data_IF_267559054697
#
_entry.id   IF_267559054697
#
_cell.length_a   1.000
_cell.length_b   1.000
_cell.length_c   1.000
_cell.angle_alpha   90.00
_cell.angle_beta   90.00
_cell.angle_gamma   90.00
#
_symmetry.space_group_name_H-M   'P 1'
#
loop_
_entity.id
_entity.type
_entity.pdbx_description
1 polymer ?
#
# COMPACT_ATOMS: atom_id res chain seq x y z
N UNK A 1 -2.77 7.53 -28.47
CA UNK A 1 -2.32 7.05 -27.22
C UNK A 1 -3.13 7.00 -25.91
N UNK A 2 -2.76 5.94 -25.24
CA UNK A 2 -3.42 5.90 -24.17
C UNK A 2 -3.01 6.42 -22.65
N UNK A 3 -3.42 6.43 -21.87
CA UNK A 3 -3.09 7.04 -20.80
C UNK A 3 -1.83 6.37 -19.94
N UNK A 4 -2.58 4.80 -19.66
CA UNK A 4 -1.52 4.07 -19.19
C UNK A 4 -0.29 3.84 -20.37
N UNK A 5 -0.38 4.14 -21.79
CA UNK A 5 0.59 3.83 -22.45
C UNK A 5 1.67 5.66 -21.53
N UNK A 6 1.22 6.31 -22.27
CA UNK A 6 1.70 7.76 -21.94
C UNK A 6 2.31 7.56 -19.97
N UNK A 7 1.42 7.30 -19.25
CA UNK A 7 1.91 6.60 -17.75
C UNK A 7 3.06 5.62 -17.71
N UNK A 8 3.28 4.67 -18.67
CA UNK A 8 4.33 3.87 -18.90
C UNK A 8 5.45 4.59 -19.47
N UNK A 9 5.44 5.39 -20.56
CA UNK A 9 6.05 5.77 -21.17
C UNK A 9 7.22 6.85 -20.45
N UNK A 10 5.88 7.89 -19.92
CA UNK A 10 7.05 9.02 -18.94
C UNK A 10 7.37 8.39 -17.32
N UNK A 11 6.44 7.84 -16.68
CA UNK A 11 7.24 7.51 -15.35
C UNK A 11 8.49 6.28 -15.40
N UNK A 12 8.79 5.92 -16.71
CA UNK A 12 9.70 5.03 -16.99
C UNK A 12 11.10 5.39 -16.94
N UNK A 13 11.09 6.91 -17.41
CA UNK A 13 12.12 7.92 -17.52
C UNK A 13 13.21 8.10 -16.00
N UNK A 14 12.00 8.11 -14.89
CA UNK A 14 13.04 8.43 -13.41
C UNK A 14 12.76 6.98 -12.59
N UNK A 15 11.82 5.92 -13.06
CA UNK A 15 11.52 4.90 -11.86
C UNK A 15 12.36 3.99 -12.01
N UNK A 16 12.51 3.42 -13.81
CA UNK A 16 13.57 2.82 -13.86
C UNK A 16 15.00 2.96 -13.08
N UNK A 17 15.66 3.67 -13.28
CA UNK A 17 17.06 4.27 -12.61
C UNK A 17 16.87 4.13 -10.64
N UNK A 18 15.79 3.80 -10.00
CA UNK A 18 15.31 3.65 -9.01
C UNK A 18 14.92 2.28 -8.90
N UNK A 19 15.69 1.65 -9.66
CA UNK A 19 14.84 0.16 -9.76
C UNK A 19 13.55 -0.82 -9.76
N UNK A 20 12.87 0.38 -10.18
CA UNK A 20 11.16 0.41 -10.92
C UNK A 20 11.24 -0.60 -11.74
N UNK A 21 10.22 -1.68 -11.76
CA UNK A 21 9.92 -2.23 -13.40
C UNK A 21 8.55 -1.99 -13.71
N UNK A 22 8.44 -2.18 -14.92
CA UNK A 22 6.62 -2.09 -15.19
C UNK A 22 6.38 -3.61 -15.09
N UNK A 23 4.80 -3.72 -14.40
CA UNK A 23 4.15 -5.17 -14.47
C UNK A 23 3.21 -4.50 -15.15
N UNK A 24 3.01 -5.55 -16.59
CA UNK A 24 2.20 -5.86 -17.40
C UNK A 24 0.98 -6.06 -16.76
N UNK A 25 0.85 -7.24 -16.00
CA UNK A 25 -0.25 -7.90 -15.45
C UNK A 25 -0.90 -6.90 -14.38
N UNK A 26 -0.19 -6.39 -13.95
CA UNK A 26 -0.28 -5.77 -12.70
C UNK A 26 -0.72 -3.97 -13.08
N UNK A 27 0.00 -3.02 -14.21
CA UNK A 27 -0.55 -2.12 -14.99
C UNK A 27 -0.14 -0.98 -14.37
N UNK A 28 0.84 -1.32 -13.59
CA UNK A 28 1.74 -0.81 -12.36
C UNK A 28 3.30 -0.57 -12.03
N UNK A 29 4.44 -0.05 -12.03
CA UNK A 29 5.81 0.01 -11.70
C UNK A 29 5.97 -0.21 -9.92
N UNK A 30 6.34 -1.61 -10.03
CA UNK A 30 6.97 -2.46 -9.12
C UNK A 30 8.36 -2.24 -8.89
N UNK A 31 8.42 -1.87 -7.23
CA UNK A 31 9.85 -2.79 -6.78
C UNK A 31 9.93 -3.25 -5.54
N UNK A 32 10.98 -4.55 -5.71
CA UNK A 32 10.82 -4.98 -4.97
C UNK A 32 12.25 -4.86 -3.73
N UNK A 33 11.91 -4.33 -2.36
CA UNK A 33 13.23 -4.38 -1.69
C UNK A 33 13.34 -4.99 -0.39
N UNK A 34 13.95 -5.56 -0.29
CA UNK A 34 15.09 -6.79 0.94
C UNK A 34 14.26 -7.89 0.65
N UNK A 35 13.71 -8.19 -0.52
CA UNK A 35 12.73 -9.41 -0.26
C UNK A 35 11.58 -9.33 0.51
N UNK A 36 11.31 -8.30 1.06
CA UNK A 36 10.20 -7.91 2.44
C UNK A 36 8.81 -6.69 2.14
N UNK A 37 9.53 -5.98 1.37
CA UNK A 37 9.00 -5.19 0.90
C UNK A 37 8.19 -4.92 -0.69
N UNK A 38 7.00 -4.39 -0.57
CA UNK A 38 7.13 -4.12 -2.79
C UNK A 38 5.96 -2.58 -2.47
N UNK A 39 7.13 -1.78 -3.01
CA UNK A 39 7.01 -0.36 -3.37
C UNK A 39 6.27 -0.78 -5.18
N UNK A 40 5.38 0.30 -5.37
CA UNK A 40 4.17 0.14 -6.03
C UNK A 40 3.76 1.57 -6.40
N UNK A 41 3.85 2.00 -8.16
CA UNK A 41 3.36 3.40 -8.55
C UNK A 41 2.32 2.73 -9.78
N UNK A 42 1.64 3.09 -9.73
CA UNK A 42 0.32 3.03 -10.90
C UNK A 42 -0.68 4.34 -10.94
N UNK A 43 -1.42 3.90 -12.35
CA UNK A 43 -2.62 4.89 -12.53
C UNK A 43 -3.88 4.03 -12.97
N UNK A 44 -5.21 4.78 -11.80
CA UNK A 44 -6.74 4.35 -12.19
C UNK A 44 -7.20 5.59 -12.42
N UNK A 45 -7.82 5.23 -13.41
CA UNK A 45 -8.93 5.91 -14.13
C UNK A 45 -10.20 6.16 -12.98
N UNK A 46 -10.63 7.52 -13.31
CA UNK A 46 -11.55 8.14 -12.59
C UNK A 46 -12.53 8.83 -13.40
N UNK A 47 -13.71 9.61 -12.97
CA UNK A 47 -14.28 10.93 -13.51
C UNK A 47 -13.90 11.84 -13.81
N UNK A 48 -14.13 12.16 -14.90
CA UNK A 48 -13.88 13.80 -15.24
C UNK A 48 -14.85 14.77 -15.37
N UNK A 49 -14.58 16.08 -14.87
CA UNK A 49 -15.74 16.94 -14.19
C UNK A 49 -15.64 17.93 -15.47
N UNK A 50 -14.85 18.03 -16.60
CA UNK A 50 -15.05 18.81 -17.50
C UNK A 50 -15.40 18.26 -18.81
N UNK A 51 -16.73 18.82 -19.34
CA UNK A 51 -17.41 17.74 -20.72
C UNK A 51 -16.94 17.34 -21.42
N UNK A 52 -16.58 16.15 -22.27
CA UNK A 52 -15.64 16.37 -22.97
C UNK A 52 -13.95 15.65 -22.78
N UNK A 53 -13.27 15.69 -21.31
CA UNK A 53 -12.27 15.18 -20.92
C UNK A 53 -12.57 13.66 -20.09
N UNK A 54 -11.28 13.52 -20.24
CA UNK A 54 -11.14 12.20 -19.25
C UNK A 54 -10.11 12.53 -18.02
N UNK A 55 -10.23 11.33 -17.09
CA UNK A 55 -9.73 11.51 -15.52
C UNK A 55 -9.01 10.66 -15.19
N UNK A 56 -7.71 10.42 -14.45
CA UNK A 56 -7.11 9.40 -13.80
C UNK A 56 -6.52 10.09 -12.21
N UNK A 57 -6.24 9.30 -11.46
CA UNK A 57 -5.29 9.44 -10.22
C UNK A 57 -3.96 8.13 -10.22
N UNK A 58 -2.88 8.87 -9.47
CA UNK A 58 -2.17 7.72 -9.49
C UNK A 58 -2.36 7.15 -8.29
N UNK A 59 -2.08 6.01 -8.02
CA UNK A 59 -2.18 5.50 -6.76
C UNK A 59 -0.73 4.92 -6.39
N UNK A 60 -0.26 4.39 -5.27
CA UNK A 60 0.86 4.41 -4.46
C UNK A 60 0.50 3.75 -3.69
N UNK A 61 1.82 2.45 -3.05
CA UNK A 61 1.60 2.08 -1.41
C UNK A 61 2.56 1.35 -1.80
N UNK A 62 3.45 0.94 -0.48
CA UNK A 62 4.33 0.05 0.24
C UNK A 62 3.64 -1.32 1.14
N UNK A 63 3.45 -2.50 0.69
CA UNK A 63 3.11 -3.73 1.40
C UNK A 63 4.37 -4.62 1.71
N UNK A 64 3.94 -5.39 2.70
CA UNK A 64 5.08 -5.98 2.91
C UNK A 64 4.70 -7.53 1.73
N UNK A 65 5.86 -8.41 2.22
CA UNK A 65 5.53 -9.63 1.40
C UNK A 65 4.69 -10.92 2.51
N UNK A 66 4.57 -10.37 3.64
CA UNK A 66 4.39 -11.10 4.74
C UNK A 66 2.41 -10.71 4.66
N UNK A 67 1.89 -9.62 3.71
CA UNK A 67 0.49 -9.93 3.26
C UNK A 67 -0.27 -10.77 3.51
N UNK A 68 -1.18 -11.62 4.46
CA UNK A 68 -2.16 -12.21 4.42
C UNK A 68 -3.65 -12.30 3.61
N UNK A 69 -4.21 -13.22 3.13
CA UNK A 69 -5.68 -13.27 2.30
C UNK A 69 -6.69 -14.12 3.23
N UNK A 70 -6.15 -14.34 4.10
CA UNK A 70 -7.44 -14.32 4.80
C UNK A 70 -8.24 -13.52 5.68
N UNK A 71 -9.32 -13.62 4.90
CA UNK A 71 -10.46 -13.04 5.34
C UNK A 71 -11.27 -13.57 5.04
N UNK A 72 -12.57 -13.51 5.51
CA UNK A 72 -13.70 -14.02 5.48
C UNK A 72 -14.24 -14.26 4.04
N UNK A 73 -14.21 -12.97 3.49
CA UNK A 73 -14.79 -12.82 2.16
C UNK A 73 -13.83 -13.59 1.31
N UNK A 74 -12.70 -13.98 1.28
CA UNK A 74 -11.97 -14.43 0.21
C UNK A 74 -12.09 -15.74 -0.17
N UNK A 75 -13.17 -16.15 0.31
CA UNK A 75 -13.48 -17.91 0.13
C UNK A 75 -13.90 -18.09 -1.26
N UNK A 76 -13.30 -18.90 -1.88
CA UNK A 76 -13.64 -18.92 -3.39
C UNK A 76 -12.89 -18.32 -4.20
N UNK A 77 -11.74 -17.13 -3.99
CA UNK A 77 -11.53 -16.22 -4.99
C UNK A 77 -9.64 -17.00 -5.06
N UNK A 78 -9.35 -16.91 -6.56
CA UNK A 78 -8.19 -17.79 -6.79
C UNK A 78 -7.28 -16.67 -6.13
N UNK A 79 -5.98 -17.25 -5.72
CA UNK A 79 -4.81 -16.32 -5.17
C UNK A 79 -4.40 -15.34 -6.39
N UNK A 80 -4.24 -15.63 -7.62
CA UNK A 80 -4.16 -14.18 -8.78
C UNK A 80 -5.33 -13.30 -8.40
N UNK A 81 -6.20 -13.34 -8.14
CA UNK A 81 -7.45 -12.10 -7.57
C UNK A 81 -7.06 -11.54 -6.49
N UNK A 82 -6.42 -12.68 -5.67
CA UNK A 82 -6.57 -11.94 -4.19
C UNK A 82 -5.15 -11.29 -4.16
N UNK A 83 -4.13 -11.57 -4.75
CA UNK A 83 -2.78 -11.26 -5.00
C UNK A 83 -2.53 -9.42 -5.51
N UNK A 84 -3.86 -9.87 -6.76
CA UNK A 84 -3.97 -8.30 -7.43
C UNK A 84 -4.89 -7.29 -6.61
N UNK A 85 -5.53 -7.89 -5.83
CA UNK A 85 -6.66 -6.96 -5.40
C UNK A 85 -5.79 -6.29 -3.74
N UNK A 86 -4.96 -6.85 -3.22
CA UNK A 86 -3.67 -6.57 -2.35
C UNK A 86 -3.06 -5.36 -2.79
N UNK A 87 -3.08 -5.14 -4.16
CA UNK A 87 -2.63 -3.93 -4.40
C UNK A 87 -3.64 -2.74 -4.58
N UNK A 88 -4.85 -2.88 -4.68
CA UNK A 88 -5.47 -2.21 -5.42
C UNK A 88 -6.06 -1.55 -3.82
N UNK A 89 -6.11 -2.37 -2.59
CA UNK A 89 -6.54 -2.21 -1.30
C UNK A 89 -5.05 -1.49 -0.48
N UNK A 90 -4.24 -1.83 -0.79
CA UNK A 90 -3.23 -1.03 -0.05
C UNK A 90 -2.87 0.65 -0.76
N UNK A 91 -2.94 0.52 -2.07
CA UNK A 91 -3.19 1.43 -2.57
C UNK A 91 -3.56 3.04 -2.33
N UNK A 92 -3.21 3.87 -2.61
CA UNK A 92 -3.43 5.41 -1.91
C UNK A 92 -3.41 6.62 -2.68
N UNK A 93 -4.48 7.31 -3.20
CA UNK A 93 -4.40 7.99 -3.80
C UNK A 93 -3.19 9.07 -4.15
N UNK A 94 -2.92 9.91 -4.82
CA UNK A 94 -1.33 10.60 -4.82
C UNK A 94 -2.09 11.83 -3.66
N UNK A 95 -3.28 12.50 -3.72
CA UNK A 95 -3.59 13.52 -2.47
C UNK A 95 -3.03 13.12 -1.09
N UNK A 96 -3.25 11.90 -0.93
CA UNK A 96 -2.93 11.38 0.73
C UNK A 96 -1.46 11.51 1.08
N UNK A 97 -0.81 11.26 0.22
CA UNK A 97 0.84 11.94 0.50
C UNK A 97 0.94 13.35 0.41
N UNK A 98 0.12 14.63 0.28
CA UNK A 98 0.27 15.61 0.08
C UNK A 98 0.29 16.18 1.43
N UNK A 99 0.84 16.93 2.75
CA UNK A 99 0.65 17.26 3.74
C UNK A 99 -0.82 18.61 3.86
N UNK A 100 -1.30 19.42 2.80
CA UNK A 100 -1.82 20.06 2.49
C UNK A 100 -3.32 19.75 1.72
N UNK A 101 -3.10 18.29 1.41
CA UNK A 101 -4.22 18.02 0.38
C UNK A 101 -4.36 18.62 -1.12
N UNK A 102 -3.43 19.60 -1.45
CA UNK A 102 -3.95 20.55 -2.62
C UNK A 102 -3.61 19.78 -3.87
N UNK A 103 -3.59 18.71 -3.89
CA UNK A 103 -3.81 18.09 -5.15
C UNK A 103 -4.68 17.44 -5.17
N UNK A 104 -5.83 17.60 -6.10
CA UNK A 104 -7.61 17.68 -6.05
C UNK A 104 -7.12 16.03 -6.57
N UNK A 105 -8.54 15.50 -6.02
CA UNK A 105 -8.66 13.80 -6.71
C UNK A 105 -8.45 12.98 -7.37
N UNK A 106 -7.70 13.75 -8.70
CA UNK A 106 -7.47 13.48 -10.16
C UNK A 106 -6.87 14.74 -11.28
N UNK A 107 -6.27 14.33 -11.95
CA UNK A 107 -5.61 14.76 -13.11
C UNK A 107 -6.69 14.60 -14.22
N UNK A 108 -7.01 15.86 -14.83
CA UNK A 108 -8.19 15.39 -15.90
C UNK A 108 -7.47 15.86 -17.82
N UNK A 109 -7.54 15.45 -17.94
CA UNK A 109 -7.30 15.47 -20.04
C UNK A 109 -7.88 15.11 -20.71
N UNK A 110 -7.74 16.02 -22.20
CA UNK A 110 -8.20 15.56 -23.11
C UNK A 110 -7.18 14.80 -24.14
N UNK A 111 -7.41 14.68 -25.13
CA UNK A 111 -6.12 14.28 -26.53
C UNK A 111 -5.38 15.29 -26.78
N UNK A 112 -5.63 16.52 -26.78
CA UNK A 112 -4.56 17.43 -27.08
C UNK A 112 -3.70 17.38 -25.66
N UNK A 113 -4.10 17.80 -24.33
CA UNK A 113 -3.03 18.05 -23.44
C UNK A 113 -1.89 16.23 -22.70
N UNK A 114 -2.70 15.34 -22.50
CA UNK A 114 -2.41 13.98 -22.56
C UNK A 114 -1.45 13.64 -21.48
N UNK A 115 -0.25 14.20 -22.34
CA UNK A 115 1.07 13.99 -22.11
C UNK A 115 1.78 14.99 -20.68
N UNK A 116 1.00 15.88 -21.42
CA UNK A 116 1.47 17.51 -20.68
C UNK A 116 1.01 17.25 -18.94
N UNK A 117 -0.34 16.36 -18.99
CA UNK A 117 -0.73 16.26 -17.74
C UNK A 117 -0.23 15.16 -16.83
N UNK A 118 0.12 14.12 -17.78
CA UNK A 118 0.99 12.71 -17.20
C UNK A 118 2.10 13.40 -16.72
N UNK A 119 3.12 13.64 -17.66
CA UNK A 119 4.30 14.65 -17.00
C UNK A 119 3.79 15.28 -15.77
N UNK A 120 3.34 16.56 -15.27
CA UNK A 120 2.87 17.20 -14.39
C UNK A 120 3.04 16.36 -13.20
N UNK A 121 2.14 14.71 -13.36
CA UNK A 121 1.71 14.08 -12.67
C UNK A 121 2.99 13.21 -11.86
N UNK A 122 3.82 13.16 -12.73
CA UNK A 122 5.11 12.70 -12.56
C UNK A 122 6.18 13.28 -11.62
N UNK A 123 5.79 14.81 -12.01
CA UNK A 123 6.56 15.34 -11.09
C UNK A 123 6.14 15.89 -10.04
N UNK A 124 4.74 15.83 -9.86
CA UNK A 124 4.15 15.65 -8.55
C UNK A 124 4.31 14.49 -7.66
N UNK A 125 4.38 13.24 -8.56
CA UNK A 125 4.63 11.76 -7.92
C UNK A 125 6.23 12.25 -7.31
N UNK A 126 7.22 12.46 -8.05
CA UNK A 126 8.38 13.10 -7.77
C UNK A 126 8.72 13.47 -6.05
N UNK A 127 7.87 14.13 -6.08
CA UNK A 127 7.93 15.08 -5.01
C UNK A 127 7.31 14.90 -3.88
N UNK A 128 6.10 14.10 -3.81
CA UNK A 128 5.53 13.62 -2.54
C UNK A 128 5.46 12.12 -2.26
N UNK A 129 5.80 11.25 -3.40
CA UNK A 129 5.78 9.52 -2.79
C UNK A 129 6.95 9.31 -2.73
N UNK A 130 8.11 9.90 -3.74
CA UNK A 130 9.12 9.08 -3.91
C UNK A 130 9.95 9.36 -2.17
N UNK A 131 9.82 9.93 -1.97
CA UNK A 131 10.65 11.10 -0.38
C UNK A 131 10.65 10.10 0.47
N UNK A 132 8.68 9.93 0.67
CA UNK A 132 8.14 9.00 1.60
C UNK A 132 8.95 7.33 1.16
N UNK A 133 8.51 6.93 0.48
CA UNK A 133 9.15 5.73 -0.42
C UNK A 133 10.61 5.40 -0.08
N UNK A 134 11.40 6.74 0.23
CA UNK A 134 12.92 6.40 0.61
C UNK A 134 13.08 6.02 1.62
N UNK A 135 12.17 6.31 2.73
CA UNK A 135 12.63 6.52 4.36
C UNK A 135 12.14 5.21 4.49
N UNK A 136 11.49 4.72 3.67
CA UNK A 136 10.64 3.04 4.35
C UNK A 136 11.81 1.79 3.79
N UNK A 137 12.34 0.88 3.94
CA UNK A 137 14.10 0.39 4.16
C UNK A 137 13.84 -1.23 4.15
N UNK A 138 13.13 -1.16 5.49
CA UNK A 138 12.74 -2.52 6.08
C UNK A 138 11.53 -2.52 6.57
N UNK A 139 10.93 -3.41 7.79
CA UNK A 139 9.49 -3.55 8.20
C UNK A 139 9.83 -2.81 9.04
N UNK A 140 10.40 -2.20 10.01
CA UNK A 140 10.30 -1.39 11.48
C UNK A 140 10.27 -0.10 10.45
N UNK A 141 10.68 0.66 9.55
CA UNK A 141 10.74 1.45 8.86
C UNK A 141 8.52 1.51 8.38
N UNK A 142 8.62 0.07 7.76
CA UNK A 142 6.84 0.55 6.96
C UNK A 142 6.00 0.20 7.98
N UNK A 143 6.06 -0.11 9.49
CA UNK A 143 5.23 0.29 10.59
C UNK A 143 4.79 1.51 10.49
N UNK A 144 5.76 2.45 10.50
CA UNK A 144 5.77 3.60 11.17
C UNK A 144 5.19 4.41 9.66
N UNK A 145 5.17 3.71 8.70
CA UNK A 145 4.60 4.23 7.10
C UNK A 145 3.10 3.57 7.69
N UNK A 146 2.77 2.56 7.61
CA UNK A 146 1.52 1.81 7.66
C UNK A 146 0.71 2.70 8.94
N UNK A 147 1.14 3.12 10.28
CA UNK A 147 0.86 3.57 11.17
C UNK A 147 0.38 5.15 10.49
N UNK A 148 1.13 5.98 9.70
CA UNK A 148 0.73 7.33 9.57
C UNK A 148 -0.29 7.46 8.05
N UNK A 149 -0.22 6.54 7.18
CA UNK A 149 -0.71 6.29 5.65
C UNK A 149 -2.12 5.30 5.41
N UNK A 150 -1.74 4.14 6.03
CA UNK A 150 -2.23 2.86 6.13
C UNK A 150 -2.63 1.78 6.99
N UNK A 151 -3.33 2.44 7.95
CA UNK A 151 -2.86 2.24 9.72
C UNK A 151 -4.08 0.40 9.35
N UNK A 152 -5.00 0.46 8.54
CA UNK A 152 -5.94 -0.41 8.86
C UNK A 152 -5.35 -2.09 8.11
N UNK A 153 -4.28 -1.82 7.72
CA UNK A 153 -3.70 -3.19 6.98
C UNK A 153 -2.98 -3.86 8.60
N UNK A 154 -3.00 -3.12 9.39
CA UNK A 154 -2.33 -3.76 10.36
C UNK A 154 -3.25 -4.33 11.79
N UNK A 155 -4.50 -4.40 11.46
CA UNK A 155 -5.10 -4.91 12.23
C UNK A 155 -5.35 -6.07 12.82
N UNK A 156 -6.19 -6.58 13.53
CA UNK A 156 -6.86 -8.14 13.90
C UNK A 156 -5.51 -9.21 13.92
N UNK A 157 -4.74 -8.55 14.36
CA UNK A 157 -3.14 -9.39 13.89
C UNK A 157 -3.70 -11.01 14.55
N UNK A 158 -4.25 -11.29 15.76
CA UNK A 158 -5.04 -12.68 16.05
C UNK A 158 -5.36 -13.48 14.75
N UNK A 159 -5.75 -12.59 13.63
CA UNK A 159 -6.46 -13.57 12.60
C UNK A 159 -5.85 -13.35 11.57
N UNK A 160 -4.44 -12.94 11.69
CA UNK A 160 -3.75 -12.49 10.24
C UNK A 160 -4.16 -12.00 9.09
N UNK A 161 -4.87 -10.92 9.42
CA UNK A 161 -5.30 -10.00 8.57
C UNK A 161 -4.23 -9.36 8.04
N UNK A 162 -4.62 -9.27 6.50
CA UNK A 162 -3.63 -8.08 5.83
C UNK A 162 -2.03 -8.13 6.24
N UNK A 163 -1.53 -7.25 6.89
CA UNK A 163 -0.04 -6.74 7.32
C UNK A 163 0.52 -6.70 8.36
N UNK A 164 -0.70 -7.34 9.08
CA UNK A 164 -0.79 -7.51 10.54
C UNK A 164 0.71 -8.34 11.08
N UNK A 165 0.68 -9.20 10.37
CA UNK A 165 1.77 -9.98 10.87
C UNK A 165 3.05 -9.46 10.98
N UNK A 166 3.64 -8.15 10.24
CA UNK A 166 4.53 -7.18 10.26
C UNK A 166 4.42 -6.86 11.68
N UNK A 167 3.26 -6.61 12.85
CA UNK A 167 3.82 -6.65 14.20
C UNK A 167 4.66 -7.01 14.97
N UNK A 168 4.14 -8.93 14.53
CA UNK A 168 4.63 -9.63 15.59
C UNK A 168 6.45 -9.56 15.09
N UNK A 169 6.77 -9.96 13.48
CA UNK A 169 8.10 -9.70 12.99
C UNK A 169 8.68 -8.60 13.39
N UNK A 170 8.33 -7.24 13.42
CA UNK A 170 9.24 -6.38 14.40
C UNK A 170 9.47 -5.77 16.13
N UNK A 171 8.74 -6.88 16.63
CA UNK A 171 8.42 -6.73 17.95
C UNK A 171 8.10 -5.94 18.18
N UNK A 172 6.77 -5.41 17.56
CA UNK A 172 6.30 -4.36 18.02
C UNK A 172 5.25 -4.02 19.04
N UNK A 173 5.53 -3.10 20.17
CA UNK A 173 4.39 -3.07 21.10
C UNK A 173 3.48 -1.46 20.98
N UNK A 174 3.91 -0.82 20.60
CA UNK A 174 2.95 0.53 20.36
C UNK A 174 1.57 0.53 20.50
N UNK A 175 1.29 1.10 21.35
CA UNK A 175 -0.43 1.41 22.08
C UNK A 175 -1.13 1.91 20.74
N UNK A 176 -0.46 2.22 19.45
CA UNK A 176 -0.97 3.26 18.47
C UNK A 176 -2.07 4.84 18.68
N UNK A 177 -1.61 5.14 20.19
CA UNK A 177 -2.24 6.35 20.72
C UNK A 177 -1.89 7.69 19.95
N UNK A 178 -0.38 7.69 19.14
CA UNK A 178 -0.16 8.38 18.62
C UNK A 178 -1.35 9.10 17.22
N UNK A 179 -1.47 7.76 16.73
CA UNK A 179 -3.28 8.41 15.41
C UNK A 179 -3.80 8.77 16.26
N UNK A 180 -4.28 9.35 17.67
CA UNK A 180 -5.28 10.13 18.29
C UNK A 180 -4.97 11.84 17.86
N UNK A 181 -3.36 12.01 18.11
CA UNK A 181 -3.44 13.37 17.92
C UNK A 181 -3.55 14.43 17.20
N UNK A 182 -4.51 13.83 16.02
CA UNK A 182 -4.96 14.62 15.45
C UNK A 182 -6.41 14.79 15.15
N UNK A 183 -7.38 14.37 16.23
CA UNK A 183 -8.34 13.81 16.29
C UNK A 183 -9.17 14.79 17.22
N UNK A 184 -10.40 14.94 17.43
CA UNK A 184 -11.04 16.08 18.41
C UNK A 184 -11.25 15.27 19.78
N UNK A 185 -11.48 15.95 20.54
CA UNK A 185 -11.23 15.39 22.22
C UNK A 185 -12.79 14.46 21.95
N UNK A 186 -13.61 15.17 21.69
CA UNK A 186 -15.41 14.32 21.08
C UNK A 186 -15.04 12.90 20.77
N UNK A 187 -14.06 12.48 19.83
CA UNK A 187 -14.10 11.77 18.92
C UNK A 187 -13.40 10.47 19.60
N UNK A 188 -12.12 11.02 20.34
CA UNK A 188 -11.36 10.10 20.80
C UNK A 188 -11.00 9.17 21.53
N UNK A 189 -12.62 9.00 22.46
CA UNK A 189 -12.43 8.34 23.40
C UNK A 189 -13.11 6.27 22.26
N UNK A 190 -14.36 7.15 21.29
CA UNK A 190 -14.54 6.30 20.33
C UNK A 190 -13.56 5.53 19.71
N UNK A 191 -12.69 6.69 19.02
CA UNK A 191 -11.46 6.34 18.33
C UNK A 191 -9.87 5.04 19.03
N UNK A 192 -10.18 5.66 20.30
CA UNK A 192 -9.29 4.82 20.96
C UNK A 192 -9.84 3.16 21.61
N UNK A 193 -11.43 3.41 21.38
CA UNK A 193 -11.99 2.16 21.58
C UNK A 193 -11.27 1.46 20.20
N UNK A 194 -11.42 1.90 19.11
CA UNK A 194 -11.17 1.42 17.72
C UNK A 194 -9.74 0.55 17.30
N UNK A 195 -9.03 1.52 18.36
CA UNK A 195 -7.87 0.96 17.98
C UNK A 195 -7.24 -0.10 18.75
N UNK A 196 -7.89 -0.15 20.07
CA UNK A 196 -7.69 -1.00 21.56
C UNK A 196 -8.32 -2.65 20.62
N UNK A 197 -9.31 -2.17 20.49
CA UNK A 197 -10.50 -3.67 19.70
C UNK A 197 -9.69 -4.31 18.27
N UNK A 198 -8.61 -3.33 17.45
CA UNK A 198 -8.27 -3.81 15.90
C UNK A 198 -6.86 -3.97 15.91
N UNK A 199 -6.52 -2.87 16.88
CA UNK A 199 -4.89 -3.32 16.96
C UNK A 199 -4.25 -3.91 18.01
N UNK A 200 -4.19 -3.07 19.14
CA UNK A 200 -3.51 -4.00 20.29
C UNK A 200 -3.87 -4.98 21.21
N UNK A 201 -5.40 -5.04 21.30
CA UNK A 201 -6.01 -6.07 22.14
C UNK A 201 -5.49 -7.64 20.85
N UNK A 202 -5.80 -7.34 19.73
CA UNK A 202 -5.32 -8.69 18.72
C UNK A 202 -3.96 -8.70 18.71
N UNK A 203 -3.59 -8.03 18.97
CA UNK A 203 -1.53 -7.73 18.78
C UNK A 203 -0.88 -8.70 19.92
N UNK A 204 -1.56 -8.43 21.32
CA UNK A 204 -1.10 -8.51 22.60
C UNK A 204 -2.02 -9.97 22.66
N UNK A 205 -2.82 -10.54 22.72
CA UNK A 205 -3.24 -11.47 22.24
C UNK A 205 -1.98 -12.70 21.72
N UNK A 206 -2.03 -12.43 20.66
CA UNK A 206 -0.81 -13.28 19.84
C UNK A 206 0.53 -13.01 20.73
N UNK A 207 1.24 -12.00 21.96
CA UNK A 207 2.39 -12.04 22.58
C UNK A 207 2.15 -13.04 23.65
N UNK A 208 1.08 -12.92 24.49
CA UNK A 208 0.55 -13.12 25.64
C UNK A 208 -0.08 -14.96 25.11
N UNK A 209 -0.06 -15.50 24.05
CA UNK A 209 -0.06 -17.06 23.84
C UNK A 209 0.87 -17.38 22.78
N UNK A 210 1.47 -18.55 23.53
CA UNK A 210 3.03 -18.63 23.03
C UNK A 210 2.47 -19.91 21.44
N UNK A 211 1.58 -20.39 21.42
CA UNK A 211 0.63 -21.39 20.70
C UNK A 211 0.41 -20.35 19.54
N UNK A 212 0.01 -19.60 19.83
CA UNK A 212 -0.58 -18.27 18.37
C UNK A 212 0.15 -17.76 18.27
N UNK A 213 1.03 -17.46 18.89
CA UNK A 213 2.70 -16.72 18.41
C UNK A 213 3.38 -17.29 17.63
N UNK A 214 3.76 -19.17 17.70
CA UNK A 214 4.14 -19.78 16.91
C UNK A 214 2.89 -20.15 15.52
N UNK A 215 2.22 -20.33 15.64
CA UNK A 215 1.37 -19.77 14.56
C UNK A 215 1.55 -19.04 13.22
N UNK A 216 1.80 -17.38 14.24
CA UNK A 216 1.79 -16.33 13.60
C UNK A 216 2.81 -16.05 12.91
N UNK A 217 3.97 -16.18 13.39
CA UNK A 217 5.09 -16.76 12.53
C UNK A 217 5.12 -17.80 11.31
N UNK A 218 4.77 -19.10 11.69
CA UNK A 218 4.64 -19.84 10.39
C UNK A 218 3.99 -19.29 9.49
N UNK A 219 2.22 -18.86 9.75
CA UNK A 219 2.02 -18.08 8.70
C UNK A 219 2.64 -17.41 7.97
N UNK A 220 2.92 -16.23 8.82
CA UNK A 220 4.66 -15.31 7.53
C UNK A 220 5.47 -15.99 7.37
N UNK A 221 6.18 -16.48 7.58
CA UNK A 221 7.32 -17.64 6.30
C UNK A 221 6.40 -18.11 5.39
N UNK A 222 4.96 -18.61 5.22
CA UNK A 222 4.24 -19.10 4.21
C UNK A 222 3.69 -18.16 3.52
N UNK A 223 3.00 -17.18 4.12
CA UNK A 223 2.85 -15.75 3.26
C UNK A 223 4.35 -15.33 2.34
N UNK A 224 5.14 -15.10 3.20
CA UNK A 224 6.44 -15.01 2.43
C UNK A 224 6.84 -15.42 1.20
N UNK A 225 6.91 -17.10 1.38
CA UNK A 225 7.16 -18.09 0.31
C UNK A 225 5.97 -17.71 -0.51
N UNK A 226 4.92 -17.89 -0.88
CA UNK A 226 3.56 -17.50 -1.57
C UNK A 226 3.72 -16.25 -2.16
N UNK A 227 3.99 -15.50 -2.17
CA UNK A 227 3.66 -13.96 -2.23
C UNK A 227 4.90 -14.04 -2.73
N UNK A 228 6.61 -14.04 -2.55
CA UNK A 228 7.67 -14.47 -3.23
C UNK A 228 7.32 -14.88 -4.64
N UNK A 229 6.14 -15.86 -4.35
CA UNK A 229 6.44 -17.11 -5.92
C UNK A 229 5.30 -16.57 -6.65
N UNK A 230 4.20 -15.61 -6.48
CA UNK A 230 3.45 -14.84 -7.01
C UNK A 230 4.04 -13.24 -7.71
N UNK A 231 5.17 -13.05 -7.33
CA UNK A 231 6.01 -11.92 -7.67
C UNK A 231 6.97 -12.42 -8.51
N UNK A 232 7.19 -13.62 -8.85
CA UNK A 232 8.25 -14.63 -9.58
C UNK A 232 7.12 -14.82 -10.74
N UNK A 233 6.19 -15.07 -10.75
CA UNK A 233 4.82 -15.67 -11.99
C UNK A 233 4.28 -14.49 -12.23
N UNK A 234 4.23 -13.03 -11.76
CA UNK A 234 4.35 -11.72 -12.44
C UNK A 234 5.61 -11.20 -13.19
N UNK A 235 6.42 -12.04 -13.00
CA UNK A 235 8.19 -11.92 -13.90
C UNK A 235 8.59 -10.41 -12.92
N UNK A 236 8.24 -10.08 -11.91
CA UNK A 236 8.61 -9.27 -11.23
C UNK A 236 10.52 -9.87 -10.17
N UNK A 237 11.27 -8.81 -10.79
CA UNK A 237 12.55 -9.00 -10.15
C UNK A 237 12.54 -8.62 -8.55
N UNK A 238 13.07 -9.35 -7.78
CA UNK A 238 13.15 -9.95 -6.23
C UNK A 238 14.27 -9.85 -5.73
#
# INVERSE_FOLDING_TARGET
>A
MTPNKAFKDVYCKFLTEQGYQWCSKLQRFVKVVNQELIYFIGLKKVPAWLKGNKGFTITAGIMSVYFSKRADWTHGCTEDKLFKWAFDYTGLQLQMFSPTYEYGMGFEYNEQNMIEVVEKSAEITKELVLPVFAEVTDLTSYVKYAKEYTINVLRMCDKFIDDSLVLILTNNHDDFMECLQKEKESEREFIKQCIEESYTTPRDRVYNNPELLKAALEEAEKCKKTNLEMLAKYKINI
#
